data_IF_917799098624
#
_entry.id   IF_917799098624
#
_cell.length_a   1.000
_cell.length_b   1.000
_cell.length_c   1.000
_cell.angle_alpha   90.00
_cell.angle_beta   90.00
_cell.angle_gamma   90.00
#
_symmetry.space_group_name_H-M   'P 1'
#
loop_
_entity.id
_entity.type
_entity.pdbx_description
1 polymer ?
#
# COMPACT_ATOMS: atom_id res chain seq x y z
N UNK A 1 -36.33 -16.75 1.62
CA UNK A 1 -36.11 -15.37 0.93
C UNK A 1 -35.08 -14.33 1.57
N UNK A 2 -35.07 -13.58 2.82
CA UNK A 2 -34.46 -12.91 3.51
C UNK A 2 -33.01 -14.01 3.04
N UNK A 3 -32.75 -15.01 4.44
CA UNK A 3 -31.60 -15.80 3.92
C UNK A 3 -30.45 -15.71 2.73
N UNK A 4 -31.39 -16.00 1.87
CA UNK A 4 -30.98 -15.62 0.30
C UNK A 4 -30.90 -14.67 0.11
N UNK A 5 -31.27 -13.54 0.29
CA UNK A 5 -31.22 -12.51 -0.10
C UNK A 5 -29.89 -12.01 0.51
N UNK A 6 -29.53 -12.09 1.83
CA UNK A 6 -28.08 -11.76 2.25
C UNK A 6 -27.03 -12.85 2.12
N UNK A 7 -27.26 -14.47 1.27
CA UNK A 7 -25.95 -15.02 1.38
C UNK A 7 -25.36 -13.99 0.19
N UNK A 8 -26.16 -13.73 -0.67
CA UNK A 8 -26.08 -13.01 -2.23
C UNK A 8 -24.98 -11.73 -2.02
N UNK A 9 -25.17 -11.01 -0.61
CA UNK A 9 -24.33 -9.69 -0.28
C UNK A 9 -23.29 -10.27 0.81
N UNK A 10 -22.42 -11.51 0.76
CA UNK A 10 -22.12 -11.59 1.45
C UNK A 10 -20.51 -11.74 0.74
N UNK A 11 -19.40 -11.52 1.47
CA UNK A 11 -18.01 -11.53 1.10
C UNK A 11 -17.51 -12.62 0.19
N UNK A 12 -16.94 -12.19 -1.42
CA UNK A 12 -17.02 -13.94 -1.83
C UNK A 12 -15.91 -13.50 -2.32
N UNK A 13 -14.53 -14.45 -2.93
CA UNK A 13 -13.83 -14.34 -3.13
C UNK A 13 -13.81 -14.14 -5.00
N UNK A 14 -12.94 -12.96 -5.22
CA UNK A 14 -13.31 -12.52 -6.56
C UNK A 14 -11.86 -13.00 -7.48
N UNK A 15 -12.00 -12.98 -8.27
CA UNK A 15 -10.64 -13.11 -9.42
C UNK A 15 -10.45 -11.95 -10.17
N UNK A 16 -9.27 -10.91 -9.58
CA UNK A 16 -8.84 -9.72 -10.24
C UNK A 16 -7.95 -10.16 -11.57
N UNK A 17 -8.72 -9.94 -12.72
CA UNK A 17 -7.91 -9.77 -14.04
C UNK A 17 -8.20 -8.40 -14.75
N UNK A 18 -8.27 -6.88 -13.76
CA UNK A 18 -8.86 -6.03 -14.20
C UNK A 18 -7.26 -5.20 -15.05
N UNK A 19 -6.32 -5.91 -14.46
CA UNK A 19 -4.56 -5.55 -14.61
C UNK A 19 -4.21 -4.51 -13.69
N UNK A 20 -4.84 -3.96 -12.71
CA UNK A 20 -4.46 -3.41 -11.44
C UNK A 20 -4.10 -4.04 -10.23
N UNK A 21 -2.95 -4.37 -10.06
CA UNK A 21 -2.69 -5.07 -8.95
C UNK A 21 -2.68 -4.67 -7.60
N UNK A 22 -2.55 -3.83 -7.36
CA UNK A 22 -3.27 -3.65 -5.69
C UNK A 22 -4.73 -2.52 -5.87
N UNK A 23 -5.78 -3.10 -6.53
CA UNK A 23 -6.68 -2.77 -6.48
C UNK A 23 -7.28 -2.55 -5.32
N UNK A 24 -7.89 -1.08 -4.83
CA UNK A 24 -8.48 -0.59 -3.87
C UNK A 24 -9.52 -1.05 -3.58
N UNK A 25 -10.82 -1.60 -4.58
CA UNK A 25 -11.89 -2.27 -3.82
C UNK A 25 -11.78 -3.75 -4.28
N UNK A 26 -10.71 -4.51 -4.15
CA UNK A 26 -10.86 -5.67 -4.47
C UNK A 26 -9.88 -6.15 -3.21
N UNK A 27 -9.54 -5.22 -1.99
CA UNK A 27 -8.75 -5.78 -0.98
C UNK A 27 -7.40 -5.44 -1.20
N UNK A 28 -6.87 -4.63 -1.79
CA UNK A 28 -5.56 -4.15 -1.92
C UNK A 28 -4.90 -4.96 -2.03
N UNK A 29 -3.58 -5.09 -1.40
CA UNK A 29 -2.42 -6.66 -1.54
C UNK A 29 -2.99 -7.88 -0.99
N UNK A 30 -2.59 -8.72 -1.75
CA UNK A 30 -2.76 -9.85 -1.44
C UNK A 30 -2.03 -10.78 -0.92
N UNK A 31 -2.29 -12.04 0.25
CA UNK A 31 -1.34 -12.34 1.08
C UNK A 31 -0.51 -13.58 0.27
N UNK A 32 0.63 -13.98 0.92
CA UNK A 32 0.86 -15.16 0.54
C UNK A 32 0.14 -16.57 0.95
N UNK A 33 -0.28 -17.47 0.77
CA UNK A 33 -1.25 -18.73 1.64
C UNK A 33 -0.45 -19.38 2.62
N UNK A 34 0.98 -19.72 2.78
CA UNK A 34 1.55 -20.04 3.97
C UNK A 34 1.68 -19.11 4.77
N UNK A 35 1.78 -17.50 4.61
CA UNK A 35 1.54 -16.79 5.66
C UNK A 35 -0.08 -17.11 6.67
N UNK A 36 -1.38 -17.71 6.29
CA UNK A 36 -2.05 -17.99 6.84
C UNK A 36 -2.41 -19.16 7.36
N UNK A 37 -1.59 -20.20 7.20
CA UNK A 37 -1.30 -21.59 7.74
C UNK A 37 -0.30 -21.32 9.09
N UNK A 38 0.72 -20.59 9.22
CA UNK A 38 1.28 -19.94 10.16
C UNK A 38 0.60 -18.97 11.06
N UNK A 39 -0.61 -18.08 10.55
CA UNK A 39 -1.29 -17.36 11.49
C UNK A 39 -2.76 -18.10 11.95
N UNK A 40 -3.01 -18.91 11.41
CA UNK A 40 -3.78 -20.37 12.14
C UNK A 40 -3.18 -20.47 13.55
N UNK A 41 -2.17 -21.62 13.37
CA UNK A 41 -1.66 -21.95 14.50
C UNK A 41 -1.25 -20.61 16.18
N UNK A 42 -1.16 -19.79 15.39
CA UNK A 42 -1.25 -18.27 16.64
C UNK A 42 -2.48 -17.91 16.68
N UNK A 43 -3.77 -18.17 16.16
CA UNK A 43 -4.72 -17.50 16.08
C UNK A 43 -5.71 -18.21 16.81
N UNK A 44 -5.77 -19.76 17.11
CA UNK A 44 -6.59 -20.56 17.10
C UNK A 44 -5.78 -20.81 18.32
N UNK A 45 -5.25 -20.57 19.23
CA UNK A 45 -4.05 -20.73 20.26
C UNK A 45 -3.44 -19.89 21.10
N UNK A 46 -2.91 -19.87 22.12
CA UNK A 46 -1.86 -18.91 23.07
C UNK A 46 -0.83 -18.82 22.47
N UNK A 47 -0.19 -17.39 22.33
CA UNK A 47 1.55 -17.79 22.09
C UNK A 47 1.54 -16.04 22.54
N UNK A 48 2.91 -16.28 22.83
CA UNK A 48 4.12 -15.19 23.06
C UNK A 48 3.83 -13.74 22.64
N UNK A 49 2.49 -13.43 22.36
CA UNK A 49 2.56 -12.03 21.88
C UNK A 49 2.85 -10.64 22.72
N UNK A 50 2.89 -10.88 24.30
CA UNK A 50 3.07 -10.30 25.46
C UNK A 50 3.98 -10.74 26.52
N UNK A 51 4.20 -11.90 26.07
CA UNK A 51 4.94 -12.92 27.25
C UNK A 51 6.57 -13.06 26.62
N UNK A 52 7.50 -12.94 27.30
CA UNK A 52 8.82 -12.94 27.51
C UNK A 52 9.43 -14.54 27.97
N UNK A 53 9.38 -15.38 26.72
CA UNK A 53 9.49 -16.45 27.08
C UNK A 53 11.42 -16.80 28.17
N UNK A 54 12.08 -15.87 27.74
CA UNK A 54 13.26 -15.91 28.57
C UNK A 54 13.22 -15.38 30.26
N UNK A 55 12.49 -14.93 30.20
CA UNK A 55 12.01 -13.68 31.74
C UNK A 55 10.95 -14.64 32.27
N UNK A 56 9.96 -14.98 31.87
CA UNK A 56 8.55 -15.43 32.57
C UNK A 56 7.29 -14.12 32.75
N UNK A 57 7.94 -12.89 32.07
CA UNK A 57 7.62 -11.72 32.66
C UNK A 57 6.64 -11.23 30.82
N UNK A 58 5.65 -10.26 31.45
CA UNK A 58 5.36 -9.62 30.43
C UNK A 58 6.32 -8.42 29.86
N UNK A 59 5.94 -8.85 28.03
CA UNK A 59 7.05 -8.40 27.28
C UNK A 59 6.26 -7.58 26.64
N UNK A 60 6.62 -6.53 25.77
CA UNK A 60 6.61 -5.72 25.07
C UNK A 60 5.41 -6.61 23.34
N UNK A 61 4.10 -6.22 23.13
CA UNK A 61 3.32 -6.36 22.37
C UNK A 61 4.42 -6.39 20.71
N UNK A 62 4.86 -5.58 20.34
CA UNK A 62 5.02 -5.25 19.15
C UNK A 62 6.74 -5.87 19.01
N UNK A 63 7.77 -6.32 20.32
CA UNK A 63 9.03 -6.08 20.42
C UNK A 63 9.04 -7.02 19.00
N UNK A 64 9.53 -8.27 18.87
CA UNK A 64 9.82 -8.92 17.62
C UNK A 64 9.52 -8.50 16.16
N UNK A 65 8.32 -7.95 16.13
CA UNK A 65 8.47 -6.82 14.75
C UNK A 65 9.10 -5.66 14.65
N UNK A 66 9.14 -5.59 15.67
CA UNK A 66 9.72 -4.11 15.65
C UNK A 66 11.47 -4.15 15.20
N UNK A 67 12.02 -5.25 16.03
CA UNK A 67 13.29 -5.61 15.67
C UNK A 67 13.36 -5.55 14.41
N UNK A 68 12.18 -6.75 13.62
CA UNK A 68 12.95 -7.30 12.80
C UNK A 68 12.84 -6.03 11.50
N UNK A 69 11.76 -4.81 11.59
CA UNK A 69 11.66 -3.26 11.14
C UNK A 69 13.00 -2.47 11.25
N UNK A 70 13.56 -2.82 12.94
CA UNK A 70 14.99 -1.94 12.55
C UNK A 70 15.93 -2.42 12.23
N UNK A 71 16.26 -3.47 11.98
CA UNK A 71 16.72 -4.46 11.13
C UNK A 71 16.63 -4.48 9.46
N UNK A 72 15.35 -4.08 9.28
CA UNK A 72 15.06 -4.42 7.71
C UNK A 72 15.29 -2.81 6.71
N UNK A 73 15.19 -1.92 7.73
CA UNK A 73 15.55 -0.51 7.36
C UNK A 73 16.43 0.91 8.31
N UNK A 74 17.36 -0.20 8.87
CA UNK A 74 18.43 0.28 9.79
C UNK A 74 17.88 1.46 10.51
N UNK A 75 17.02 1.17 11.21
CA UNK A 75 16.21 2.68 11.68
C UNK A 75 16.55 2.38 13.28
N UNK A 76 16.34 3.87 14.22
CA UNK A 76 17.06 3.31 15.88
C UNK A 76 15.66 2.42 16.07
N UNK A 77 14.10 2.85 15.86
CA UNK A 77 12.65 2.61 16.38
C UNK A 77 11.92 2.55 15.72
N UNK A 78 10.79 1.59 15.76
CA UNK A 78 9.77 1.62 14.78
C UNK A 78 8.60 1.59 15.90
N UNK A 79 7.46 1.81 15.28
CA UNK A 79 6.23 1.57 15.40
C UNK A 79 5.06 1.54 14.73
N UNK A 80 3.92 0.19 15.16
CA UNK A 80 2.93 0.20 14.05
C UNK A 80 1.48 0.55 15.05
N UNK A 81 0.81 0.26 13.99
CA UNK A 81 -0.33 1.02 13.97
C UNK A 81 -1.64 0.38 13.40
N UNK A 82 -2.83 0.80 13.20
CA UNK A 82 -3.90 -0.17 12.41
C UNK A 82 -3.99 0.28 11.26
N UNK A 83 -3.50 1.85 10.63
CA UNK A 83 -3.63 2.03 9.60
C UNK A 83 -2.41 3.24 8.78
N UNK A 84 -2.20 3.66 7.92
CA UNK A 84 -0.99 4.98 7.53
C UNK A 84 -1.64 6.25 7.76
N UNK A 85 -3.05 6.33 7.79
CA UNK A 85 -3.92 7.25 8.40
C UNK A 85 -3.63 7.49 9.78
N UNK A 86 -4.01 6.63 10.86
CA UNK A 86 -3.38 6.72 12.17
C UNK A 86 -2.24 6.92 12.36
N UNK A 87 -1.42 6.46 11.85
CA UNK A 87 0.22 6.91 11.87
C UNK A 87 0.43 8.69 11.59
N UNK A 88 -0.01 8.82 10.52
CA UNK A 88 0.04 10.45 10.44
C UNK A 88 -0.54 10.82 11.04
N UNK A 89 -1.98 10.68 12.15
CA UNK A 89 -3.09 11.39 13.13
C UNK A 89 -1.64 11.11 14.27
N UNK A 90 -1.49 10.03 14.53
CA UNK A 90 -0.70 10.12 16.05
C UNK A 90 0.51 10.56 15.67
N UNK A 91 1.50 10.94 15.05
CA UNK A 91 2.72 11.58 14.71
C UNK A 91 2.43 13.03 14.96
N UNK A 92 1.61 13.91 14.10
CA UNK A 92 1.07 15.26 13.93
C UNK A 92 0.71 15.43 15.50
N UNK A 93 -0.01 14.38 16.13
CA UNK A 93 -0.81 14.89 17.50
C UNK A 93 0.54 14.61 18.42
N UNK A 94 1.08 13.92 18.30
CA UNK A 94 2.24 13.66 19.31
C UNK A 94 3.60 14.83 19.35
N UNK A 95 3.82 15.22 18.06
CA UNK A 95 5.24 15.97 17.92
C UNK A 95 4.88 17.37 17.49
N UNK A 96 3.46 17.85 17.21
CA UNK A 96 3.19 19.13 16.08
C UNK A 96 1.26 19.69 17.16
N UNK A 97 0.97 19.36 18.08
CA UNK A 97 0.01 19.54 18.80
C UNK A 97 0.03 20.87 18.95
N UNK A 98 -0.81 21.89 18.84
CA UNK A 98 -0.63 23.06 19.63
C UNK A 98 0.54 23.78 18.48
N UNK A 99 1.31 23.15 17.73
CA UNK A 99 2.65 24.25 17.29
C UNK A 99 1.95 24.13 15.44
N UNK A 100 2.83 24.79 14.51
CA UNK A 100 2.76 24.80 13.38
C UNK A 100 3.75 23.41 12.17
N UNK A 101 2.98 22.82 11.80
CA UNK A 101 3.62 21.74 10.48
C UNK A 101 3.31 23.17 9.23
N UNK A 102 4.73 22.73 8.90
CA UNK A 102 4.87 23.77 7.60
C UNK A 102 4.64 22.08 6.72
N UNK A 103 4.00 22.71 5.29
CA UNK A 103 4.42 21.84 4.33
C UNK A 103 3.69 22.35 3.08
N UNK A 104 4.46 21.92 1.87
CA UNK A 104 4.33 22.23 0.51
C UNK A 104 2.29 22.31 0.14
N UNK A 105 2.01 23.36 -0.78
CA UNK A 105 0.86 23.72 -0.85
C UNK A 105 0.51 22.24 -1.89
N UNK A 106 1.07 22.18 -2.98
CA UNK A 106 1.03 21.36 -3.71
C UNK A 106 1.29 19.45 -3.12
N UNK A 107 1.16 19.66 -1.96
CA UNK A 107 1.39 18.37 -1.11
C UNK A 107 0.28 17.47 -0.25
N UNK A 108 -0.91 18.87 -0.16
CA UNK A 108 -2.14 18.58 0.35
C UNK A 108 -3.07 17.95 -0.58
N UNK A 109 -2.75 16.56 0.33
CA UNK A 109 -3.68 15.20 -0.82
C UNK A 109 -4.73 15.25 -0.32
N UNK A 110 -5.94 14.86 -0.83
CA UNK A 110 -7.04 14.46 -0.67
C UNK A 110 -6.88 12.60 -1.32
N UNK A 111 -7.03 11.80 -0.20
CA UNK A 111 -6.52 10.33 -0.53
C UNK A 111 -7.96 9.73 -0.31
N UNK A 112 -8.42 8.60 -1.04
CA UNK A 112 -9.42 7.45 -1.17
C UNK A 112 -10.29 7.95 0.19
N UNK A 113 -11.83 7.83 0.28
CA UNK A 113 -12.33 7.94 1.29
C UNK A 113 -12.65 9.41 1.67
N UNK A 114 -12.21 10.41 0.85
CA UNK A 114 -11.93 12.00 1.44
C UNK A 114 -11.30 11.84 3.37
N UNK A 115 -10.00 10.95 2.69
CA UNK A 115 -8.55 11.74 3.76
C UNK A 115 -8.15 12.75 3.41
N UNK A 116 -8.14 13.90 3.82
CA UNK A 116 -7.37 15.05 3.52
C UNK A 116 -6.61 15.63 4.74
N UNK A 117 -5.12 15.93 4.04
CA UNK A 117 -3.90 16.22 4.91
C UNK A 117 -4.33 17.16 5.69
N UNK A 118 -5.11 18.61 5.52
CA UNK A 118 -5.32 19.46 6.22
C UNK A 118 -6.34 18.93 7.28
N UNK A 119 -7.16 18.55 7.26
CA UNK A 119 -8.52 18.10 8.30
C UNK A 119 -7.63 17.37 9.13
N UNK A 120 -7.15 16.64 8.48
CA UNK A 120 -6.44 15.34 9.82
C UNK A 120 -5.35 16.25 10.14
N UNK A 121 -4.69 17.02 9.67
CA UNK A 121 -3.61 18.13 10.99
C UNK A 121 -4.55 18.76 12.26
N UNK A 122 -5.82 19.51 11.55
CA UNK A 122 -6.72 20.06 12.13
C UNK A 122 -7.42 19.16 13.74
N UNK A 123 -7.84 17.90 13.00
CA UNK A 123 -8.38 16.56 14.32
C UNK A 123 -7.32 16.49 15.09
N UNK A 124 -5.86 16.27 14.84
CA UNK A 124 -5.01 15.93 14.84
C UNK A 124 -4.47 17.34 16.25
N UNK A 125 -4.91 18.80 15.98
CA UNK A 125 -4.73 19.76 16.91
C UNK A 125 -3.29 20.39 16.54
N UNK A 126 -2.91 20.22 15.04
CA UNK A 126 -1.80 21.02 14.38
C UNK A 126 -2.27 21.84 13.67
N UNK A 127 -1.63 22.71 13.70
CA UNK A 127 -1.67 24.12 12.58
C UNK A 127 -0.89 24.26 11.57
N UNK A 128 -1.71 24.07 10.20
CA UNK A 128 -1.31 24.41 8.96
C UNK A 128 -0.39 25.48 8.59
N UNK A 129 0.91 25.38 8.25
CA UNK A 129 1.16 26.52 7.51
C UNK A 129 1.72 26.24 6.07
N UNK A 130 0.98 26.43 5.27
CA UNK A 130 0.80 26.02 3.71
C UNK A 130 2.12 26.99 3.12
N UNK A 131 2.94 26.40 2.13
CA UNK A 131 3.95 27.29 1.60
C UNK A 131 4.09 27.07 0.17
N UNK A 132 4.91 27.89 -0.35
CA UNK A 132 4.86 27.92 -2.22
C UNK A 132 3.37 27.95 -2.99
N UNK A 133 3.27 27.17 -3.82
CA UNK A 133 2.03 26.93 -4.89
C UNK A 133 1.81 26.17 -5.01
N UNK A 134 0.57 25.74 -5.97
CA UNK A 134 -0.13 24.36 -6.09
C UNK A 134 1.19 23.59 -7.11
N UNK A 135 1.84 24.23 -8.09
CA UNK A 135 2.60 23.16 -8.61
C UNK A 135 4.23 24.04 -8.37
N UNK A 136 5.02 24.66 -7.39
CA UNK A 136 5.55 25.07 -7.19
C UNK A 136 6.14 25.29 -6.03
N UNK A 137 7.19 24.54 -5.28
CA UNK A 137 7.40 25.24 -3.67
C UNK A 137 8.93 25.18 -4.36
N UNK A 138 9.84 26.02 -3.76
CA UNK A 138 11.20 26.24 -3.25
C UNK A 138 11.69 26.53 -1.94
N UNK A 139 12.78 25.51 -1.25
CA UNK A 139 13.45 26.02 0.00
C UNK A 139 13.22 26.91 0.66
N UNK A 140 13.27 28.35 -0.07
CA UNK A 140 13.39 29.49 0.74
C UNK A 140 11.73 29.59 1.05
N UNK A 141 10.76 29.18 0.63
CA UNK A 141 9.09 29.26 0.86
C UNK A 141 9.30 28.71 2.46
N UNK A 142 9.99 27.22 1.88
CA UNK A 142 10.12 26.22 3.91
C UNK A 142 10.62 27.44 5.09
N UNK A 143 12.02 27.96 4.46
CA UNK A 143 12.44 28.90 5.13
C UNK A 143 12.07 30.21 5.96
N UNK A 144 11.43 30.99 5.31
CA UNK A 144 10.61 32.07 5.44
C UNK A 144 9.57 31.58 6.68
N UNK A 145 8.86 30.52 6.32
CA UNK A 145 7.51 30.48 7.15
C UNK A 145 8.21 29.53 8.13
N UNK A 146 9.28 29.51 8.67
CA UNK A 146 9.87 28.55 10.23
C UNK A 146 9.70 30.01 11.36
N UNK A 147 8.94 29.60 12.29
CA UNK A 147 8.51 30.59 13.15
C UNK A 147 8.88 29.80 14.54
N UNK A 148 9.32 30.73 15.95
CA UNK A 148 9.16 30.01 17.28
C UNK A 148 8.01 29.00 17.43
N UNK A 149 6.92 28.98 16.99
CA UNK A 149 5.87 28.18 16.90
C UNK A 149 5.61 27.26 15.80
N UNK A 150 6.76 27.00 14.83
CA UNK A 150 7.06 25.58 14.08
C UNK A 150 7.67 24.05 15.17
N UNK A 151 6.87 23.42 14.92
CA UNK A 151 6.82 21.70 15.48
C UNK A 151 7.39 21.21 15.00
N UNK A 152 7.08 21.02 13.38
CA UNK A 152 7.62 19.91 12.61
C UNK A 152 7.69 20.52 10.59
N UNK A 153 8.45 19.97 10.12
CA UNK A 153 8.54 19.80 8.42
C UNK A 153 7.48 18.77 8.01
N UNK A 154 6.41 19.08 7.34
CA UNK A 154 5.90 18.01 6.80
C UNK A 154 6.08 17.79 5.10
N UNK A 155 6.20 16.59 4.93
CA UNK A 155 6.38 16.38 3.28
C UNK A 155 5.43 14.93 3.12
N UNK A 156 4.33 15.02 2.17
CA UNK A 156 3.52 13.93 1.61
C UNK A 156 3.46 13.60 0.12
N UNK A 157 3.98 12.61 0.10
CA UNK A 157 4.08 11.38 -1.24
C UNK A 157 2.87 11.80 -2.17
N UNK A 158 2.94 12.16 -3.16
CA UNK A 158 1.79 12.04 -4.28
C UNK A 158 1.34 11.07 -4.87
N UNK A 159 1.31 10.05 -3.85
CA UNK A 159 0.90 8.64 -4.36
C UNK A 159 -0.14 7.87 -5.06
N UNK A 160 -1.18 8.70 -5.33
CA UNK A 160 -2.56 8.68 -5.73
C UNK A 160 -2.60 10.08 -7.15
N UNK A 161 -2.11 10.58 -7.38
CA UNK A 161 -2.09 11.37 -8.36
C UNK A 161 -0.47 12.06 -8.85
N UNK A 162 -0.50 12.76 -10.30
CA UNK A 162 0.60 13.14 -10.23
C UNK A 162 0.76 14.47 -11.25
N UNK A 163 1.43 15.51 -10.69
CA UNK A 163 1.79 16.80 -11.40
C UNK A 163 2.58 16.80 -12.52
N UNK A 164 2.28 17.56 -13.68
CA UNK A 164 2.50 17.70 -15.11
C UNK A 164 3.32 19.23 -15.44
N UNK A 165 4.22 19.39 -16.04
CA UNK A 165 3.94 20.54 -16.92
C UNK A 165 5.33 21.55 -16.06
N UNK A 166 5.06 22.66 -15.85
CA UNK A 166 5.92 23.71 -14.64
C UNK A 166 5.80 23.13 -13.60
N UNK A 167 6.29 22.14 -12.99
CA UNK A 167 5.96 21.24 -11.47
C UNK A 167 7.73 21.65 -11.14
N UNK A 168 7.69 22.31 -9.81
CA UNK A 168 8.99 21.88 -8.76
C UNK A 168 8.79 21.69 -7.34
N UNK A 169 8.97 20.69 -6.88
CA UNK A 169 9.12 20.62 -5.03
C UNK A 169 10.67 20.49 -4.84
N UNK A 170 10.79 20.86 -3.17
CA UNK A 170 11.74 20.51 -2.57
C UNK A 170 11.97 19.45 -2.49
N UNK A 171 13.81 19.11 -2.26
CA UNK A 171 14.14 17.69 -2.41
C UNK A 171 14.14 16.88 -1.49
N UNK A 172 13.96 15.90 -0.98
CA UNK A 172 14.12 15.26 0.37
C UNK A 172 15.36 15.52 0.65
N UNK A 173 16.61 15.54 0.28
CA UNK A 173 17.80 16.25 0.88
C UNK A 173 17.86 17.56 1.33
N UNK A 174 17.50 18.67 0.80
CA UNK A 174 17.47 20.06 1.20
C UNK A 174 16.17 20.35 2.21
N UNK A 175 15.23 19.53 2.21
CA UNK A 175 14.46 19.88 3.57
C UNK A 175 15.17 19.05 5.04
N UNK A 176 15.67 18.05 4.54
CA UNK A 176 16.74 17.03 5.66
C UNK A 176 17.55 18.18 6.37
N UNK A 177 18.71 19.17 4.97
CA UNK A 177 19.77 19.82 5.59
C UNK A 177 18.66 21.17 6.25
N UNK A 178 17.75 21.45 5.53
CA UNK A 178 16.96 22.62 6.57
C UNK A 178 16.27 22.48 7.69
N UNK A 179 15.69 21.24 8.19
CA UNK A 179 15.35 20.23 9.47
C UNK A 179 16.37 20.24 10.07
N UNK A 180 17.36 19.83 9.99
CA UNK A 180 18.74 20.03 10.69
C UNK A 180 19.42 21.09 10.97
N UNK A 181 19.59 22.41 10.06
CA UNK A 181 20.05 23.44 10.68
C UNK A 181 19.12 24.23 11.48
N UNK A 182 18.01 24.03 11.44
CA UNK A 182 16.55 24.59 12.30
C UNK A 182 16.00 23.86 13.45
N UNK A 183 16.98 22.18 13.82
CA UNK A 183 16.59 21.32 14.85
C UNK A 183 15.11 21.21 15.25
N UNK A 184 14.39 21.36 13.64
CA UNK A 184 12.99 21.00 13.52
C UNK A 184 12.94 19.32 13.22
N UNK A 185 11.94 18.34 13.82
CA UNK A 185 11.70 17.31 12.84
C UNK A 185 11.28 16.93 11.37
N UNK A 186 11.68 16.10 11.10
CA UNK A 186 10.96 16.38 9.28
C UNK A 186 10.63 14.90 9.23
N UNK A 187 9.38 15.04 8.91
CA UNK A 187 8.27 13.48 8.58
C UNK A 187 8.06 13.23 6.91
N UNK A 188 8.43 12.60 6.96
CA UNK A 188 7.68 12.38 5.39
C UNK A 188 6.28 11.26 5.71
N UNK A 189 5.39 11.21 5.20
CA UNK A 189 4.26 10.41 4.77
C UNK A 189 4.34 10.56 3.43
N UNK A 190 5.12 8.80 3.17
CA UNK A 190 4.89 8.11 2.00
C UNK A 190 3.87 7.32 1.62
N UNK A 191 3.00 6.80 2.10
CA UNK A 191 1.83 6.52 1.47
C UNK A 191 1.68 4.99 1.04
N UNK A 192 2.27 4.86 0.05
CA UNK A 192 2.47 3.75 -0.70
C UNK A 192 3.55 2.58 -0.31
N UNK A 193 4.69 3.34 -0.05
CA UNK A 193 5.70 2.49 1.01
C UNK A 193 6.45 0.94 0.31
N UNK A 194 7.22 1.22 -0.67
CA UNK A 194 8.09 0.33 -1.60
C UNK A 194 9.11 -0.14 -0.87
N UNK A 195 9.73 -1.49 -0.59
CA UNK A 195 10.63 -1.84 -0.29
C UNK A 195 11.74 -3.46 -1.18
N UNK A 196 12.92 -3.90 -0.72
CA UNK A 196 12.97 -4.66 -1.78
C UNK A 196 13.53 -4.62 -3.59
N UNK A 197 13.09 -5.71 -4.12
CA UNK A 197 13.18 -5.68 -5.40
C UNK A 197 12.06 -5.16 -6.12
N UNK A 198 12.17 -4.28 -6.97
CA UNK A 198 11.14 -3.97 -8.01
C UNK A 198 11.31 -3.52 -9.32
N UNK A 199 10.53 -3.52 -10.29
CA UNK A 199 10.52 -3.63 -11.66
C UNK A 199 11.27 -2.12 -12.24
N UNK A 200 12.37 -2.12 -12.95
CA UNK A 200 13.34 -1.07 -13.54
C UNK A 200 12.05 0.25 -13.65
N UNK A 201 11.28 -0.30 -14.42
CA UNK A 201 10.19 1.33 -15.00
C UNK A 201 9.74 1.70 -14.43
N UNK A 202 9.06 1.18 -12.99
CA UNK A 202 8.68 1.50 -11.52
C UNK A 202 9.26 2.27 -10.56
N UNK A 203 10.93 1.90 -10.53
CA UNK A 203 11.61 2.60 -9.67
C UNK A 203 11.93 4.25 -9.96
N UNK A 204 11.82 4.70 -10.95
CA UNK A 204 11.72 6.06 -11.34
C UNK A 204 10.75 6.54 -10.49
N UNK A 205 11.43 7.96 -10.15
CA UNK A 205 10.38 8.98 -9.50
C UNK A 205 9.46 8.44 -8.19
N UNK A 206 9.78 6.93 -8.04
CA UNK A 206 9.07 6.46 -6.80
C UNK A 206 10.02 6.45 -5.19
N UNK A 207 10.10 7.38 -4.41
CA UNK A 207 10.95 6.50 -3.42
C UNK A 207 10.70 5.70 -2.55
N UNK A 208 11.88 4.72 -2.33
CA UNK A 208 11.85 3.77 -1.12
C UNK A 208 11.67 4.24 0.09
N UNK A 209 11.54 3.22 0.81
CA UNK A 209 11.50 3.70 2.45
C UNK A 209 12.80 3.43 2.47
N UNK A 210 13.87 2.37 2.59
CA UNK A 210 15.47 2.54 2.49
C UNK A 210 15.91 3.82 2.43
N UNK A 211 15.62 4.59 1.43
CA UNK A 211 16.23 5.46 0.75
C UNK A 211 15.69 7.16 2.12
N UNK A 212 14.60 7.08 1.94
CA UNK A 212 13.71 7.79 2.92
C UNK A 212 14.45 7.91 4.24
N UNK A 213 14.43 6.86 5.10
CA UNK A 213 14.85 7.05 5.88
C UNK A 213 16.17 7.41 6.27
N UNK A 214 17.26 7.51 5.54
CA UNK A 214 18.73 8.26 5.27
C UNK A 214 18.33 9.39 5.70
N UNK A 215 17.53 10.34 5.45
CA UNK A 215 17.30 11.50 5.50
C UNK A 215 16.08 12.25 6.28
N UNK A 216 15.05 11.13 6.67
CA UNK A 216 13.88 11.85 7.66
C UNK A 216 13.98 11.19 9.18
N UNK A 217 13.51 12.15 9.77
CA UNK A 217 13.60 12.13 11.18
C UNK A 217 12.18 10.76 11.26
N UNK A 218 11.19 11.11 10.71
CA UNK A 218 10.08 10.02 10.74
C UNK A 218 9.76 9.51 9.51
N UNK A 219 9.79 8.43 9.04
CA UNK A 219 8.73 7.91 8.04
C UNK A 219 7.50 7.00 7.92
N UNK A 220 6.22 7.29 8.07
CA UNK A 220 5.47 6.63 7.51
C UNK A 220 5.02 6.12 6.19
N UNK A 221 4.04 4.61 6.53
CA UNK A 221 3.87 4.22 5.32
C UNK A 221 2.80 2.91 5.49
N UNK A 222 1.86 2.70 4.22
CA UNK A 222 0.75 1.68 4.58
C UNK A 222 1.15 0.00 4.24
N UNK A 223 1.55 -0.60 5.12
CA UNK A 223 1.85 -2.25 4.66
C UNK A 223 0.85 -3.30 3.67
N UNK A 224 -0.10 -2.68 3.32
CA UNK A 224 -1.29 -3.00 2.34
C UNK A 224 -1.36 -2.44 0.77
N UNK A 225 -0.21 -1.80 0.62
CA UNK A 225 0.20 -1.55 -0.30
C UNK A 225 1.12 -1.63 -1.34
N UNK A 226 2.23 -0.93 -1.76
CA UNK A 226 3.49 -1.61 -2.65
C UNK A 226 4.74 -2.63 -1.28
N UNK A 227 4.18 -2.54 -0.17
CA UNK A 227 4.80 -3.47 0.74
C UNK A 227 4.28 -4.35 1.20
N UNK A 228 2.85 -4.99 0.52
CA UNK A 228 2.59 -6.34 0.19
C UNK A 228 2.21 -7.15 1.16
N UNK A 229 1.77 -6.59 2.17
CA UNK A 229 0.99 -7.15 3.35
C UNK A 229 -0.38 -6.33 3.68
N UNK A 230 -0.83 -7.22 5.08
CA UNK A 230 -2.19 -6.71 6.15
C UNK A 230 -1.80 -5.12 6.07
N UNK A 231 -3.11 -4.50 5.90
CA UNK A 231 -3.53 -3.42 6.85
C UNK A 231 -2.58 -3.06 8.12
N UNK A 232 -1.90 -2.38 7.97
CA UNK A 232 -1.19 -1.57 9.30
C UNK A 232 -0.34 -0.19 8.27
N UNK A 233 -0.50 0.75 9.32
CA UNK A 233 0.54 2.00 9.26
C UNK A 233 2.07 1.38 10.22
N UNK A 234 3.02 1.08 9.27
CA UNK A 234 4.03 1.28 10.02
C UNK A 234 4.92 2.63 9.98
N UNK A 235 5.27 3.39 11.56
CA UNK A 235 6.17 3.97 11.80
C UNK A 235 7.79 4.26 11.81
N UNK A 236 8.66 4.63 11.18
CA UNK A 236 9.98 4.61 11.20
C UNK A 236 10.92 5.86 11.89
N UNK A 237 11.81 5.74 12.47
CA UNK A 237 12.68 6.70 12.75
C UNK A 237 13.42 7.05 13.85
N UNK A 238 13.60 8.35 14.32
CA UNK A 238 14.71 8.17 15.83
C UNK A 238 13.83 7.93 16.72
N UNK A 239 14.65 7.14 17.85
CA UNK A 239 14.22 6.60 19.21
C UNK A 239 13.69 7.80 19.51
N UNK A 240 14.08 8.85 20.30
CA UNK A 240 13.72 9.79 20.89
C UNK A 240 12.30 10.24 20.40
N UNK A 241 11.68 10.18 19.42
CA UNK A 241 9.94 10.69 18.72
C UNK A 241 9.55 9.84 18.47
N UNK A 242 9.71 8.72 18.27
CA UNK A 242 9.51 7.51 18.17
C UNK A 242 8.88 7.02 19.87
N UNK A 243 9.46 7.26 21.01
CA UNK A 243 9.19 7.27 22.48
C UNK A 243 7.86 7.99 23.23
N UNK A 244 8.24 9.30 22.03
CA UNK A 244 7.06 10.26 22.25
C UNK A 244 5.88 9.88 21.38
N UNK A 245 5.52 9.20 20.91
CA UNK A 245 4.49 8.51 19.97
C UNK A 245 4.27 7.29 20.54
N UNK A 246 4.97 6.63 21.28
CA UNK A 246 4.55 5.29 22.26
C UNK A 246 4.07 5.72 23.85
N UNK A 247 4.34 6.83 24.22
CA UNK A 247 4.48 7.50 25.26
C UNK A 247 2.38 7.88 25.08
N UNK A 248 2.01 8.54 23.54
CA UNK A 248 0.50 8.96 23.67
C UNK A 248 -0.44 8.17 24.06
N UNK A 249 -1.40 8.61 24.49
CA UNK A 249 -3.11 7.75 25.23
C UNK A 249 -3.39 7.35 24.07
N UNK A 250 -3.00 7.90 23.20
CA UNK A 250 -4.06 7.71 21.52
C UNK A 250 -3.84 6.09 20.80
N UNK A 251 -2.37 5.56 21.18
CA UNK A 251 -1.93 4.89 21.09
C UNK A 251 -2.96 3.69 21.32
N UNK A 252 -3.36 3.48 22.56
CA UNK A 252 -4.00 2.61 22.93
C UNK A 252 -5.24 2.23 21.77
N UNK A 253 -6.13 3.53 21.34
CA UNK A 253 -7.05 2.84 20.22
C UNK A 253 -6.50 2.74 19.09
N UNK A 254 -5.22 2.90 18.40
CA UNK A 254 -4.74 2.77 17.53
C UNK A 254 -3.88 1.27 17.33
N UNK A 255 -4.18 0.45 18.25
CA UNK A 255 -3.71 -0.76 18.86
C UNK A 255 -3.94 -1.71 17.27
N UNK A 256 -2.94 -2.23 16.86
CA UNK A 256 -2.87 -3.33 16.13
C UNK A 256 -3.73 -4.97 16.93
N UNK A 257 -4.62 -5.29 16.38
CA UNK A 257 -4.76 -6.89 16.82
C UNK A 257 -3.71 -8.05 16.27
N UNK A 258 -3.82 -9.61 17.01
CA UNK A 258 -3.37 -10.28 16.87
C UNK A 258 -3.02 -11.25 15.50
N UNK A 259 -4.13 -11.39 14.81
CA UNK A 259 -4.00 -11.76 13.28
C UNK A 259 -3.30 -11.11 12.48
N UNK A 260 -3.37 -9.75 12.22
CA UNK A 260 -2.66 -8.70 11.52
C UNK A 260 -1.03 -8.95 11.87
N UNK A 261 -0.76 -8.85 13.19
CA UNK A 261 0.54 -8.59 13.52
C UNK A 261 1.34 -10.40 13.23
N UNK A 262 0.86 -11.29 13.60
CA UNK A 262 1.07 -12.55 13.14
C UNK A 262 0.91 -12.38 11.35
N UNK A 263 0.15 -11.82 10.64
CA UNK A 263 0.40 -11.51 9.59
C UNK A 263 1.94 -11.12 8.58
N UNK A 264 2.07 -9.94 9.51
CA UNK A 264 2.89 -8.77 8.74
C UNK A 264 4.26 -9.38 9.70
N UNK A 265 4.16 -10.34 10.23
CA UNK A 265 5.72 -10.56 11.14
C UNK A 265 6.26 -12.24 10.01
N UNK A 266 4.83 -13.02 9.07
CA UNK A 266 5.29 -13.39 8.20
C UNK A 266 6.26 -12.80 6.95
N UNK A 267 5.52 -11.72 6.34
CA UNK A 267 5.80 -10.47 5.03
C UNK A 267 7.07 -9.96 5.71
N UNK A 268 7.03 -9.37 6.58
CA UNK A 268 8.51 -8.97 7.46
C UNK A 268 9.60 -10.02 7.17
N UNK A 269 9.64 -11.41 7.58
CA UNK A 269 10.16 -12.42 7.51
C UNK A 269 10.57 -12.86 6.18
N UNK A 270 9.94 -12.62 5.03
CA UNK A 270 10.05 -12.77 3.18
C UNK A 270 10.77 -12.04 3.31
N UNK A 271 10.77 -10.49 3.50
CA UNK A 271 12.03 -9.17 3.23
C UNK A 271 13.04 -9.36 4.05
N UNK A 272 13.19 -10.39 4.90
CA UNK A 272 14.52 -10.34 5.97
C UNK A 272 15.32 -11.14 5.28
N UNK A 273 14.30 -12.54 4.54
CA UNK A 273 15.09 -13.84 3.81
C UNK A 273 15.18 -13.45 2.32
N UNK A 274 14.95 -12.24 1.75
CA UNK A 274 15.07 -11.65 0.52
C UNK A 274 13.94 -12.42 -0.39
N UNK A 275 13.08 -13.33 0.23
CA UNK A 275 12.03 -14.41 -0.18
C UNK A 275 10.76 -13.26 -1.38
N UNK A 276 11.41 -12.73 -2.03
CA UNK A 276 10.07 -11.66 -2.61
C UNK A 276 9.14 -12.49 -3.51
N UNK A 277 9.40 -14.09 -3.64
CA UNK A 277 8.15 -14.71 -4.46
C UNK A 277 6.88 -15.11 -3.17
N UNK A 278 7.07 -14.89 -1.86
CA UNK A 278 6.55 -14.95 -0.60
C UNK A 278 5.40 -13.46 -0.60
N UNK A 279 6.14 -12.49 -1.54
CA UNK A 279 5.46 -11.05 -1.52
C UNK A 279 3.84 -11.54 -2.47
N UNK A 280 2.96 -11.48 -3.24
CA UNK A 280 2.01 -11.47 -4.04
C UNK A 280 2.25 -10.54 -5.15
N UNK A 281 2.08 -9.12 -3.91
CA UNK A 281 2.18 -8.00 -4.85
C UNK A 281 3.75 -7.83 -5.50
N UNK A 282 4.34 -8.01 -4.87
CA UNK A 282 6.00 -7.57 -5.58
C UNK A 282 5.93 -8.83 -6.71
N UNK A 283 5.57 -9.91 -6.28
CA UNK A 283 5.75 -10.94 -7.30
C UNK A 283 4.97 -10.59 -8.86
N UNK A 284 3.63 -9.82 -8.48
CA UNK A 284 2.79 -9.71 -9.77
C UNK A 284 3.65 -8.23 -10.47
N UNK A 285 4.32 -7.80 -9.75
CA UNK A 285 4.82 -6.00 -10.25
C UNK A 285 6.60 -7.07 -10.95
N UNK A 286 6.63 -7.60 -10.35
CA UNK A 286 8.00 -8.12 -11.23
C UNK A 286 7.54 -8.85 -12.12
N UNK A 287 7.11 -9.72 -12.36
CA UNK A 287 6.44 -10.76 -13.32
C UNK A 287 6.73 -10.30 -14.47
N UNK A 288 7.99 -11.29 -15.80
CA UNK A 288 7.79 -10.38 -17.05
C UNK A 288 6.76 -10.65 -17.77
N UNK A 289 6.58 -9.57 -18.98
CA UNK A 289 5.56 -9.78 -19.56
C UNK A 289 5.46 -10.85 -20.61
N UNK A 290 6.71 -11.87 -20.42
CA UNK A 290 6.42 -13.15 -21.39
C UNK A 290 5.64 -14.10 -20.24
N UNK A 291 6.21 -14.59 -19.24
CA UNK A 291 5.26 -15.21 -18.20
C UNK A 291 4.05 -14.29 -17.99
N UNK A 292 3.21 -13.44 -18.43
CA UNK A 292 1.89 -12.97 -18.02
C UNK A 292 1.09 -13.37 -19.37
N UNK A 293 1.81 -13.42 -20.78
CA UNK A 293 1.37 -14.05 -22.33
C UNK A 293 1.33 -15.46 -22.06
N UNK A 294 2.07 -16.43 -21.48
CA UNK A 294 2.00 -17.81 -21.18
C UNK A 294 0.62 -18.08 -19.98
N UNK A 295 0.20 -17.05 -19.13
CA UNK A 295 -0.73 -17.72 -18.44
C UNK A 295 -2.01 -17.12 -18.97
N UNK A 296 -2.11 -16.03 -19.86
CA UNK A 296 -3.14 -16.09 -21.10
C UNK A 296 -3.18 -17.09 -22.45
N UNK A 297 -2.43 -17.39 -22.79
CA UNK A 297 -2.26 -18.69 -23.65
C UNK A 297 -2.65 -19.77 -23.14
N UNK A 298 -2.73 -19.87 -22.10
CA UNK A 298 -2.75 -20.98 -21.49
C UNK A 298 -4.27 -21.19 -20.98
N UNK A 299 -4.47 -20.17 -20.29
CA UNK A 299 -6.37 -20.10 -20.36
C UNK A 299 -6.82 -20.07 -22.10
N UNK A 300 -6.48 -19.29 -22.98
CA UNK A 300 -7.26 -18.88 -23.93
C UNK A 300 -7.09 -20.91 -24.97
N UNK A 301 -6.25 -21.64 -24.80
CA UNK A 301 -6.39 -23.08 -24.62
C UNK A 301 -7.45 -24.15 -24.05
N UNK A 302 -7.57 -23.01 -22.63
CA UNK A 302 -8.58 -24.37 -22.14
C UNK A 302 -9.98 -23.45 -22.27
N UNK A 303 -10.38 -22.61 -22.62
CA UNK A 303 -11.72 -22.19 -22.37
C UNK A 303 -12.16 -22.37 -24.06
N UNK A 304 -13.27 -22.60 -24.05
CA UNK A 304 -14.77 -22.72 -25.12
C UNK A 304 -15.22 -21.49 -25.76
N UNK A 305 -15.13 -20.48 -25.10
CA UNK A 305 -15.49 -19.14 -25.49
C UNK A 305 -14.11 -18.20 -26.08
N UNK A 306 -15.01 -17.99 -27.50
CA UNK A 306 -13.82 -17.00 -28.38
C UNK A 306 -13.62 -15.90 -27.57
N UNK A 307 -12.12 -15.79 -27.60
CA UNK A 307 -11.81 -14.87 -27.41
C UNK A 307 -10.33 -14.64 -28.54
N UNK A 308 -9.51 -12.78 -28.62
CA UNK A 308 -8.21 -12.45 -29.00
C UNK A 308 -7.20 -12.72 -28.03
N UNK A 309 -5.91 -12.90 -27.88
CA UNK A 309 -4.92 -12.64 -26.94
C UNK A 309 -4.39 -10.61 -28.00
N UNK A 310 -4.18 -10.21 -26.97
CA UNK A 310 -3.84 -9.02 -27.62
C UNK A 310 -2.88 -8.59 -26.33
N UNK A 311 -1.49 -7.52 -27.00
CA UNK A 311 -1.06 -6.64 -25.91
C UNK A 311 -1.73 -5.76 -25.01
N UNK A 312 -1.48 -5.53 -24.09
CA UNK A 312 -1.62 -4.60 -23.27
C UNK A 312 -1.31 -3.65 -21.98
N UNK A 313 -1.76 -2.60 -21.08
CA UNK A 313 -0.58 -2.07 -20.29
C UNK A 313 -1.73 -2.76 -18.58
N UNK A 314 -0.69 -2.97 -17.66
CA UNK A 314 -1.40 -3.13 -16.89
C UNK A 314 -1.19 -2.10 -15.74
N UNK A 315 -2.08 -1.28 -14.26
CA UNK A 315 -1.08 0.01 -13.69
C UNK A 315 -0.96 -1.19 -12.66
N UNK A 316 -0.52 -0.37 -11.63
CA UNK A 316 0.15 -0.61 -10.50
C UNK A 316 -1.04 -0.69 -9.22
N UNK A 317 -1.84 0.84 -9.20
CA UNK A 317 -2.83 0.79 -8.12
C UNK A 317 -3.57 2.37 -8.30
N UNK A 318 -4.60 2.59 -7.11
CA UNK A 318 -5.08 3.74 -7.37
C UNK A 318 -4.75 4.41 -6.36
N UNK A 319 -3.66 3.97 -5.62
CA UNK A 319 -3.09 4.47 -4.47
C UNK A 319 -1.51 4.52 -4.19
N UNK A 320 -0.87 3.81 -5.51
CA UNK A 320 0.30 3.84 -5.71
C UNK A 320 1.14 4.23 -7.38
N UNK A 321 1.44 4.71 -7.40
CA UNK A 321 2.39 4.93 -8.95
C UNK A 321 0.99 5.03 -9.60
N UNK A 322 0.36 6.34 -9.85
CA UNK A 322 -0.96 6.54 -10.57
C UNK A 322 -0.39 6.05 -12.27
N UNK A 323 0.49 6.76 -12.31
CA UNK A 323 0.88 7.03 -13.56
C UNK A 323 1.76 5.92 -14.04
N UNK A 324 2.01 4.93 -13.70
CA UNK A 324 3.22 3.86 -14.13
C UNK A 324 1.96 2.93 -14.65
N UNK A 325 2.92 2.08 -15.67
CA UNK A 325 2.46 0.60 -16.54
C UNK A 325 3.38 0.29 -16.69
N UNK A 326 2.90 -1.34 -16.71
CA UNK A 326 3.63 -2.48 -16.95
C UNK A 326 3.17 -2.99 -18.46
N UNK A 327 3.88 -3.61 -19.23
CA UNK A 327 3.71 -4.11 -20.13
C UNK A 327 2.80 -5.45 -19.84
N UNK A 328 1.59 -5.86 -20.30
CA UNK A 328 0.87 -6.93 -20.14
C UNK A 328 0.14 -7.72 -21.20
N UNK A 329 -0.80 -8.74 -21.10
CA UNK A 329 -1.52 -9.28 -22.15
C UNK A 329 -2.72 -9.82 -21.57
N UNK A 330 -3.98 -9.46 -22.62
CA UNK A 330 -4.99 -9.45 -22.38
C UNK A 330 -5.86 -10.59 -22.93
N UNK A 331 -6.79 -11.40 -22.74
CA UNK A 331 -7.95 -12.20 -23.32
C UNK A 331 -8.69 -11.07 -23.48
N UNK A 332 -9.15 -10.75 -24.63
CA UNK A 332 -10.66 -9.75 -25.58
C UNK A 332 -11.34 -10.70 -25.84
N UNK A 333 -12.62 -10.20 -25.40
CA UNK A 333 -13.54 -11.34 -25.83
C UNK A 333 -14.38 -10.80 -27.25
N UNK A 334 -15.06 -11.58 -28.03
CA UNK A 334 -16.00 -11.07 -28.73
C UNK A 334 -17.74 -11.03 -28.46
N UNK A 335 -18.13 -9.78 -28.74
CA UNK A 335 -19.85 -9.84 -28.25
C UNK A 335 -19.60 -8.33 -27.80
N UNK A 336 -21.34 -8.19 -26.89
CA UNK A 336 -21.52 -6.93 -26.49
C UNK A 336 -20.25 -7.03 -24.76
N UNK A 337 -19.62 -5.63 -24.72
CA UNK A 337 -18.46 -5.42 -23.75
C UNK A 337 -19.32 -5.33 -22.21
N UNK A 338 -20.11 -4.97 -22.02
CA UNK A 338 -20.99 -4.48 -20.86
C UNK A 338 -22.09 -5.81 -20.59
N UNK A 339 -22.40 -6.59 -21.84
CA UNK A 339 -23.47 -7.69 -21.32
C UNK A 339 -21.99 -8.54 -20.51
N UNK A 340 -20.69 -8.77 -21.50
CA UNK A 340 -19.76 -10.02 -20.78
C UNK A 340 -19.10 -9.15 -19.67
N UNK A 341 -18.91 -8.28 -19.36
CA UNK A 341 -18.60 -7.52 -17.85
C UNK A 341 -19.60 -8.16 -16.89
N UNK A 342 -20.87 -8.25 -17.13
CA UNK A 342 -21.71 -8.27 -16.18
C UNK A 342 -21.78 -9.72 -15.98
N UNK A 343 -21.87 -10.72 -17.04
CA UNK A 343 -21.97 -12.13 -16.60
C UNK A 343 -20.67 -12.67 -16.61
N UNK A 344 -19.34 -12.22 -16.40
CA UNK A 344 -18.36 -12.25 -16.07
C UNK A 344 -18.15 -11.62 -14.56
N UNK A 345 -18.84 -10.67 -13.51
CA UNK A 345 -19.18 -10.12 -12.78
C UNK A 345 -19.44 -10.68 -11.66
N UNK A 346 -20.96 -11.53 -12.59
CA UNK A 346 -21.91 -12.89 -11.37
C UNK A 346 -21.01 -13.97 -11.16
N UNK A 347 -19.57 -14.14 -11.77
CA UNK A 347 -18.97 -15.55 -11.83
C UNK A 347 -17.75 -15.31 -10.72
N UNK A 348 -18.18 -14.27 -9.91
CA UNK A 348 -16.72 -13.64 -9.47
C UNK A 348 -15.43 -13.06 -10.04
N UNK A 349 -15.56 -12.68 -11.59
CA UNK A 349 -14.48 -12.52 -12.33
C UNK A 349 -14.78 -10.79 -12.95
N UNK A 350 -13.41 -9.94 -12.27
CA UNK A 350 -13.56 -8.90 -12.54
C UNK A 350 -12.60 -8.56 -13.41
N UNK A 351 -12.72 -7.82 -14.80
CA UNK A 351 -12.47 -7.97 -15.99
C UNK A 351 -12.29 -6.22 -16.10
N UNK A 352 -12.24 -5.35 -17.29
CA UNK A 352 -12.09 -4.34 -17.72
C UNK A 352 -12.62 -4.01 -18.57
N UNK A 353 -12.94 -2.90 -19.40
CA UNK A 353 -13.33 -2.79 -21.27
C UNK A 353 -12.55 -1.81 -21.29
N UNK A 354 -12.06 -2.42 -22.38
CA UNK A 354 -10.39 -1.24 -22.77
C UNK A 354 -10.96 -1.85 -24.77
N UNK A 355 -11.37 -0.66 -25.60
CA UNK A 355 -10.95 -0.32 -26.66
C UNK A 355 -12.43 -1.10 -26.80
N UNK A 356 -13.81 -0.66 -26.53
CA UNK A 356 -14.77 -1.53 -27.21
C UNK A 356 -15.08 -2.61 -26.64
N UNK A 357 -13.46 -3.44 -26.18
CA UNK A 357 -14.38 -5.22 -25.58
C UNK A 357 -13.70 -5.18 -24.61
N UNK A 358 -15.14 -6.50 -23.93
CA UNK A 358 -14.72 -6.96 -22.31
C UNK A 358 -12.84 -7.39 -22.26
N UNK A 359 -12.17 -7.22 -21.63
CA UNK A 359 -11.07 -8.04 -21.43
C UNK A 359 -10.54 -8.52 -20.02
N UNK A 360 -10.04 -8.97 -19.55
CA UNK A 360 -9.28 -9.73 -19.13
C UNK A 360 -8.05 -10.09 -18.83
N UNK A 361 -6.90 -9.40 -17.73
CA UNK A 361 -5.35 -9.15 -17.80
C UNK A 361 -5.19 -9.71 -16.83
N UNK A 362 -3.97 -10.59 -17.62
CA UNK A 362 -3.18 -11.64 -16.86
C UNK A 362 -2.41 -11.08 -15.70
N UNK A 363 -1.57 -9.93 -15.62
CA UNK A 363 -0.97 -9.76 -14.61
C UNK A 363 -1.35 -9.61 -13.15
N UNK A 364 -2.58 -9.21 -12.79
CA UNK A 364 -3.43 -9.06 -12.09
C UNK A 364 -4.08 -10.56 -11.34
N UNK A 365 -3.90 -11.40 -12.40
CA UNK A 365 -4.36 -13.17 -12.09
C UNK A 365 -3.42 -13.77 -11.07
N UNK A 366 -3.91 -14.32 -10.01
CA UNK A 366 -2.81 -15.31 -9.10
C UNK A 366 -2.50 -16.71 -10.06
N UNK A 367 -1.36 -17.16 -9.64
CA UNK A 367 -1.27 -18.48 -10.59
C UNK A 367 -2.00 -19.37 -10.06
N UNK A 368 -2.69 -19.76 -8.84
CA UNK A 368 -3.45 -20.90 -8.48
C UNK A 368 -4.68 -20.33 -8.76
N UNK A 369 -5.43 -19.39 -9.27
CA UNK A 369 -6.52 -18.86 -9.64
C UNK A 369 -6.84 -19.36 -11.39
N UNK A 370 -5.81 -20.04 -11.92
CA UNK A 370 -5.66 -19.94 -13.35
C UNK A 370 -7.07 -21.14 -13.71
N UNK A 371 -6.82 -22.40 -12.75
CA UNK A 371 -7.65 -23.75 -12.66
C UNK A 371 -8.66 -23.11 -12.53
N UNK A 372 -9.69 -22.41 -11.68
CA UNK A 372 -10.64 -22.15 -11.54
C UNK A 372 -11.40 -21.13 -12.53
N UNK A 373 -10.16 -20.38 -12.84
CA UNK A 373 -10.94 -19.36 -13.89
C UNK A 373 -11.34 -20.13 -14.88
N UNK A 374 -10.80 -20.84 -15.49
CA UNK A 374 -11.16 -21.75 -16.69
C UNK A 374 -11.97 -22.37 -16.81
N UNK A 375 -12.38 -22.97 -15.69
CA UNK A 375 -13.58 -23.94 -15.23
C UNK A 375 -14.69 -22.86 -14.38
N UNK A 376 -14.95 -21.73 -14.24
CA UNK A 376 -16.24 -20.51 -14.15
C UNK A 376 -16.35 -20.17 -15.54
N UNK A 377 -15.18 -20.00 -16.43
CA UNK A 377 -15.58 -19.46 -17.96
C UNK A 377 -16.73 -20.54 -18.49
N UNK A 378 -15.97 -21.54 -18.16
CA UNK A 378 -16.77 -22.86 -18.89
C UNK A 378 -17.87 -22.89 -18.77
N UNK A 379 -18.12 -23.32 -17.42
CA UNK A 379 -19.73 -23.48 -16.58
C UNK A 379 -20.39 -22.80 -17.17
N UNK A 380 -20.43 -21.40 -17.31
CA UNK A 380 -20.97 -20.49 -17.84
C UNK A 380 -21.26 -20.14 -19.22
N UNK A 381 -20.48 -20.73 -20.09
CA UNK A 381 -20.37 -20.35 -21.41
C UNK A 381 -20.40 -22.02 -22.20
N UNK A 382 -21.00 -22.56 -21.62
CA UNK A 382 -21.26 -24.22 -22.32
C UNK A 382 -22.38 -23.68 -23.38
N UNK A 383 -22.26 -24.17 -24.57
CA UNK A 383 -23.13 -24.43 -25.99
C UNK A 383 -23.12 -22.97 -26.75
N UNK A 384 -22.01 -22.39 -26.39
CA UNK A 384 -21.85 -21.14 -27.69
C UNK A 384 -20.80 -21.16 -28.03
N UNK A 385 -20.57 -22.01 -29.18
CA UNK A 385 -19.56 -22.14 -30.27
C UNK A 385 -19.84 -21.24 -31.51
#
# INVERSE_FOLDING_TARGET
>A
KRIDEFKSKDFQPLINATGVVIHTNLGRSVLDESAFDECKSLACGYFNLEFDLNTGKRGERYGVLLEKLKILFNVDDALIVNNNAAAVFLVLNSLAKDKEVITSRGELVEIGGNFRVPEVMKSAGARLVEVGTTNKTRLFDYENAISEDTGLLLKTHKSNFALKGFCGEVSVSDLSALSRSKKLPFYYDLGSGWCGELNKALKQNEPSISELVKHCDIVSFSADKLFGSVQAGVILGRKDLIARLKSNQLLRMLRVDKITLALLNSTLRAYLQKDFAKIPTLALLNESAQSVKEKALRVQKDIKLKCELKESKSLVGGGSMPDKTLPSFVLAFVGDAFALQERFRKLGIVGRIENECFVLDFRSVLQGEIQRLVELINGEFKGKA
#
